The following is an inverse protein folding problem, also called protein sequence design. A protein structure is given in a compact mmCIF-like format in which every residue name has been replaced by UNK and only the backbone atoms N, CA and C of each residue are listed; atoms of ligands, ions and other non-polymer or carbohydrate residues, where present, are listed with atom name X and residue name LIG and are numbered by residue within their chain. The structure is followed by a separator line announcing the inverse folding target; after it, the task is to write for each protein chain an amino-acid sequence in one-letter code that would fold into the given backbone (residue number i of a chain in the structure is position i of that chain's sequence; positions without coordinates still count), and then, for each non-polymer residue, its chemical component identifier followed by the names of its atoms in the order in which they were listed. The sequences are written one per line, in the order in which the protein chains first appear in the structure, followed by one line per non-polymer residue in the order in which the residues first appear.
data_IF_416475826886
#
_entry.id   IF_416475826886
#
_cell.length_a   1.000
_cell.length_b   1.000
_cell.length_c   1.000
_cell.angle_alpha   90.00
_cell.angle_beta   90.00
_cell.angle_gamma   90.00
#
_symmetry.space_group_name_H-M   'P 1'
#
loop_
_entity.id
_entity.type
_entity.pdbx_description
1 polymer ?
#
# COMPACT_ATOMS: atom_id res chain seq x y z
N UNK A 1 8.27 -13.02 -11.63
CA UNK A 1 7.48 -11.84 -10.66
C UNK A 1 7.28 -10.59 -11.38
N UNK A 2 5.97 -10.25 -10.97
CA UNK A 2 5.77 -8.75 -11.15
C UNK A 2 6.20 -8.18 -9.97
N UNK A 3 6.42 -6.95 -9.65
CA UNK A 3 6.41 -6.12 -8.66
C UNK A 3 5.98 -4.73 -9.64
N UNK A 4 4.74 -4.42 -8.25
CA UNK A 4 4.00 -3.06 -8.60
C UNK A 4 4.16 -2.25 -7.17
N UNK A 5 3.55 -1.28 -7.65
CA UNK A 5 3.46 -0.13 -6.04
C UNK A 5 2.06 0.76 -6.78
N UNK A 6 1.20 1.02 -6.22
CA UNK A 6 -0.25 1.34 -6.13
C UNK A 6 -0.57 2.11 -5.14
N UNK A 7 -0.56 3.67 -4.96
CA UNK A 7 -0.07 4.67 -5.72
C UNK A 7 1.96 4.74 -5.66
N UNK A 8 2.12 4.97 -6.55
CA UNK A 8 3.75 5.11 -6.82
C UNK A 8 4.45 6.34 -5.87
N UNK A 9 5.60 6.19 -5.23
CA UNK A 9 6.35 7.57 -4.61
C UNK A 9 7.27 7.75 -5.73
N UNK A 10 7.71 9.11 -5.42
CA UNK A 10 6.83 10.29 -4.90
C UNK A 10 5.67 10.79 -5.95
N UNK A 11 5.74 9.90 -7.54
CA UNK A 11 4.66 11.19 -8.19
C UNK A 11 3.40 10.45 -8.19
N UNK A 12 3.10 9.32 -6.93
CA UNK A 12 1.58 8.94 -6.99
C UNK A 12 1.07 8.26 -7.96
N UNK A 13 1.60 7.64 -9.30
CA UNK A 13 0.76 6.95 -10.32
C UNK A 13 0.15 5.90 -9.64
N UNK A 14 -0.76 5.37 -10.04
CA UNK A 14 -1.86 4.34 -9.88
C UNK A 14 -1.71 3.52 -11.32
N UNK A 15 -2.09 2.29 -10.65
CA UNK A 15 -2.12 1.14 -11.70
C UNK A 15 -3.17 0.44 -11.68
N UNK A 16 -3.70 -0.09 -12.53
CA UNK A 16 -5.28 -0.91 -12.40
C UNK A 16 -4.18 -2.77 -12.04
N UNK A 17 -4.22 -2.35 -10.63
CA UNK A 17 -3.89 -3.85 -9.78
C UNK A 17 -4.65 -4.91 -10.72
N UNK A 18 -5.95 -5.00 -10.68
CA UNK A 18 -6.68 -6.45 -11.52
C UNK A 18 -6.03 -6.89 -12.81
N UNK A 19 -6.44 -5.64 -13.42
CA UNK A 19 -5.68 -5.76 -14.86
C UNK A 19 -4.15 -6.34 -15.18
N UNK A 20 -3.71 -5.61 -14.25
CA UNK A 20 -2.13 -6.26 -13.83
C UNK A 20 -2.00 -7.63 -14.39
N UNK A 21 -2.91 -8.37 -12.89
CA UNK A 21 -2.91 -9.59 -12.28
C UNK A 21 -3.62 -10.16 -13.93
N UNK A 22 -4.32 -10.09 -14.24
CA UNK A 22 -5.12 -10.59 -15.41
C UNK A 22 -4.38 -11.20 -16.55
N UNK A 23 -3.26 -10.05 -16.86
CA UNK A 23 -2.32 -9.73 -17.96
C UNK A 23 -1.56 -10.78 -17.29
N UNK A 24 -0.85 -10.64 -16.12
CA UNK A 24 0.04 -11.63 -15.89
C UNK A 24 -0.20 -12.97 -15.75
N UNK A 25 -1.43 -13.23 -15.33
CA UNK A 25 -1.74 -14.94 -15.13
C UNK A 25 -2.57 -15.81 -16.84
N UNK A 26 -2.72 -14.31 -17.39
CA UNK A 26 -3.25 -15.10 -18.78
C UNK A 26 -1.45 -15.41 -19.24
N UNK A 27 -0.49 -14.38 -19.20
CA UNK A 27 0.62 -15.34 -19.65
C UNK A 27 1.43 -16.38 -19.39
N UNK A 28 1.48 -16.34 -18.00
CA UNK A 28 1.97 -17.81 -17.32
C UNK A 28 1.31 -17.55 -15.69
N UNK A 29 0.39 -18.55 -15.56
CA UNK A 29 -0.36 -18.60 -14.35
C UNK A 29 0.86 -18.33 -12.84
N UNK A 30 1.71 -18.92 -13.16
CA UNK A 30 3.44 -19.10 -12.50
C UNK A 30 3.75 -17.70 -12.03
N UNK A 31 3.61 -16.71 -12.57
CA UNK A 31 4.12 -15.67 -12.72
C UNK A 31 3.67 -14.94 -11.22
N UNK A 32 4.23 -14.72 -10.10
CA UNK A 32 3.91 -13.99 -9.08
C UNK A 32 3.83 -12.66 -9.29
N UNK A 33 2.44 -12.07 -8.98
CA UNK A 33 2.48 -10.63 -8.56
C UNK A 33 2.23 -10.22 -7.42
N UNK A 34 3.42 -9.35 -7.24
CA UNK A 34 3.39 -8.27 -5.79
C UNK A 34 2.93 -7.32 -5.70
N UNK A 35 2.46 -6.21 -4.72
CA UNK A 35 1.65 -5.47 -4.95
C UNK A 35 2.54 -4.44 -3.37
N UNK A 36 3.64 -3.33 -3.28
CA UNK A 36 3.64 -2.75 -2.24
C UNK A 36 2.67 -2.31 -2.20
N UNK A 37 1.53 -2.00 -0.83
CA UNK A 37 0.76 -1.28 -0.65
C UNK A 37 0.78 -0.69 0.52
N UNK A 38 2.69 0.28 0.79
CA UNK A 38 2.53 0.72 1.93
C UNK A 38 2.12 2.38 2.02
N UNK A 39 1.76 3.13 0.83
CA UNK A 39 0.81 4.45 0.58
C UNK A 39 -0.67 3.90 0.96
N UNK A 40 -1.20 2.88 0.99
CA UNK A 40 -2.59 2.89 1.21
C UNK A 40 -2.77 2.07 2.41
N UNK A 41 -1.85 1.45 2.59
CA UNK A 41 -2.27 0.34 4.03
C UNK A 41 -3.48 -0.82 3.80
N UNK A 42 -3.39 -1.47 4.47
CA UNK A 42 -4.71 -2.38 4.54
C UNK A 42 -6.48 -1.71 4.87
N UNK A 43 -6.32 -0.44 4.75
CA UNK A 43 -7.36 0.35 5.10
C UNK A 43 -7.79 0.78 4.02
N UNK A 44 -7.14 1.07 3.39
CA UNK A 44 -7.70 1.65 1.96
C UNK A 44 -7.66 1.01 0.96
N UNK A 45 -6.79 -0.05 0.74
CA UNK A 45 -6.26 -1.01 -0.37
C UNK A 45 -5.76 -1.92 0.19
N UNK A 46 -7.41 -2.79 -0.49
CA UNK A 46 -6.46 -4.67 -0.18
C UNK A 46 -6.27 -5.50 -1.41
N UNK A 47 -4.96 -5.64 -1.95
CA UNK A 47 -4.48 -5.89 -3.03
C UNK A 47 -4.48 -7.60 -3.45
N UNK A 48 -5.05 -8.34 -2.19
CA UNK A 48 -5.14 -9.78 -2.24
C UNK A 48 -6.51 -9.47 -2.72
N UNK A 49 -7.83 -8.90 -2.68
CA UNK A 49 -8.71 -9.07 -3.00
C UNK A 49 -8.98 -8.47 -4.68
N UNK A 50 -7.95 -8.27 -4.92
CA UNK A 50 -7.68 -7.64 -6.38
C UNK A 50 -6.87 -9.11 -6.90
N UNK A 51 -6.69 -9.82 -6.72
CA UNK A 51 -5.87 -10.96 -7.18
C UNK A 51 -4.21 -11.18 -7.03
N UNK A 52 -3.76 -10.00 -6.20
CA UNK A 52 -2.36 -10.44 -5.98
C UNK A 52 -2.10 -11.72 -5.41
N UNK A 53 -0.87 -11.93 -5.38
CA UNK A 53 -0.23 -12.95 -4.66
C UNK A 53 0.14 -12.85 -3.62
N UNK A 54 1.33 -11.53 -3.90
CA UNK A 54 1.54 -11.10 -2.22
C UNK A 54 1.58 -9.87 -2.13
N UNK A 55 1.32 -8.95 -0.73
CA UNK A 55 1.46 -7.91 -0.39
C UNK A 55 2.47 -7.46 0.37
N UNK A 56 2.83 -6.49 0.15
CA UNK A 56 4.18 -6.11 1.12
C UNK A 56 3.78 -4.84 1.56
N UNK A 57 4.35 -4.77 2.60
CA UNK A 57 4.56 -3.24 3.43
C UNK A 57 5.20 -3.03 4.23
N UNK A 58 6.28 -1.68 4.29
CA UNK A 58 6.93 -1.08 4.76
C UNK A 58 5.92 -0.63 6.66
N UNK A 59 6.16 -1.53 7.22
CA UNK A 59 5.14 -1.29 8.73
C UNK A 59 5.64 -0.32 9.42
N UNK A 60 7.09 0.24 8.63
CA UNK A 60 7.83 1.61 9.46
C UNK A 60 7.16 2.91 9.14
N UNK A 61 6.16 2.89 7.94
CA UNK A 61 5.12 3.91 7.58
C UNK A 61 3.81 3.68 8.40
N UNK A 62 2.71 3.75 7.64
CA UNK A 62 1.14 3.91 8.19
C UNK A 62 0.47 2.69 9.77
N UNK A 63 1.09 2.04 8.85
CA UNK A 63 0.70 0.79 10.05
C UNK A 63 1.08 0.49 11.22
N UNK A 64 2.65 0.91 11.27
CA UNK A 64 3.21 1.55 12.94
C UNK A 64 2.54 3.04 13.37
N UNK A 65 2.75 4.03 12.14
CA UNK A 65 2.08 4.93 12.35
C UNK A 65 2.58 6.31 13.49
N UNK A 66 3.71 5.80 14.10
CA UNK A 66 4.75 6.65 14.80
C UNK A 66 6.21 7.40 14.99
N UNK A 67 6.52 6.68 13.61
CA UNK A 67 7.76 7.11 13.42
C UNK A 67 8.88 6.71 14.13
N UNK A 68 8.59 5.61 14.83
CA UNK A 68 9.44 5.02 16.09
C UNK A 68 10.35 3.58 15.92
N UNK A 69 9.77 2.56 14.48
CA UNK A 69 9.79 1.57 14.27
C UNK A 69 10.17 1.24 13.18
N UNK A 70 11.40 0.13 12.83
CA UNK A 70 11.55 -0.32 11.80
C UNK A 70 11.24 -1.62 11.08
N UNK A 71 10.22 -1.61 10.42
CA UNK A 71 9.37 -2.97 10.43
C UNK A 71 9.21 -3.28 8.67
N UNK A 72 9.22 -4.57 7.96
CA UNK A 72 8.13 -4.75 7.37
C UNK A 72 7.33 -6.21 7.24
N UNK A 73 6.48 -6.10 6.21
CA UNK A 73 5.65 -7.66 6.58
C UNK A 73 5.39 -7.89 4.81
N UNK A 74 5.50 -9.57 4.55
CA UNK A 74 4.81 -9.93 3.50
C UNK A 74 3.93 -11.19 4.05
N UNK A 75 2.47 -10.87 3.03
CA UNK A 75 1.17 -11.50 3.51
C UNK A 75 0.60 -11.75 2.02
N UNK A 76 0.14 -13.05 2.40
CA UNK A 76 -0.66 -14.36 1.55
C UNK A 76 -2.00 -14.87 1.14
N UNK A 77 -2.69 -15.47 0.57
CA UNK A 77 -3.62 -16.08 0.90
C UNK A 77 -2.64 -17.69 0.56
N UNK A 78 -1.67 -17.85 0.04
CA UNK A 78 -1.23 -19.15 -0.77
C UNK A 78 -0.33 -19.66 0.41
N UNK A 79 -0.77 -20.65 0.68
CA UNK A 79 0.45 -21.60 1.81
C UNK A 79 1.53 -22.41 1.12
N UNK A 80 1.73 -22.42 -0.19
CA UNK A 80 2.95 -22.71 -0.43
C UNK A 80 4.43 -21.00 -0.86
N UNK A 81 3.67 -20.66 -0.72
CA UNK A 81 4.41 -19.26 -0.71
C UNK A 81 4.88 -19.13 0.52
N UNK A 82 3.54 -19.08 1.73
CA UNK A 82 3.89 -18.54 3.19
C UNK A 82 4.87 -19.74 3.51
N UNK A 83 4.99 -20.88 3.32
CA UNK A 83 5.84 -21.55 3.62
C UNK A 83 6.99 -21.55 3.44
N UNK A 84 7.78 -20.50 2.25
CA UNK A 84 8.60 -20.27 1.13
C UNK A 84 9.38 -19.19 1.87
N UNK A 85 8.56 -18.21 2.25
CA UNK A 85 8.64 -16.94 3.22
C UNK A 85 9.20 -17.40 4.57
N UNK A 86 8.19 -18.30 5.15
CA UNK A 86 8.66 -18.41 6.28
C UNK A 86 10.01 -19.06 6.55
N UNK A 87 10.18 -20.22 5.44
CA UNK A 87 11.93 -20.70 5.63
C UNK A 87 12.86 -19.24 5.24
N UNK A 88 12.36 -18.29 4.15
CA UNK A 88 13.38 -17.34 3.90
C UNK A 88 13.56 -16.75 5.13
N UNK A 89 12.72 -16.29 6.26
CA UNK A 89 12.95 -15.54 7.03
C UNK A 89 13.38 -16.39 7.95
N UNK A 90 13.61 -17.61 8.83
CA UNK A 90 14.47 -18.58 9.74
C UNK A 90 15.74 -18.55 9.08
N UNK A 91 15.90 -18.62 7.59
CA UNK A 91 17.01 -19.06 6.74
C UNK A 91 18.15 -17.69 6.79
N UNK A 92 17.07 -16.91 6.57
CA UNK A 92 17.68 -15.40 6.15
C UNK A 92 18.26 -14.33 8.09
N UNK A 93 16.89 -14.59 8.56
CA UNK A 93 17.04 -13.73 10.18
C UNK A 93 16.44 -12.65 10.22
N UNK A 94 16.12 -12.02 9.34
CA UNK A 94 16.04 -10.67 8.83
C UNK A 94 14.18 -10.61 9.65
N UNK A 95 14.46 -11.08 11.07
CA UNK A 95 13.50 -10.78 11.94
C UNK A 95 13.14 -9.82 12.69
N UNK A 96 12.19 -9.24 12.87
CA UNK A 96 11.76 -7.86 13.80
C UNK A 96 12.09 -8.37 15.25
N UNK A 97 12.51 -7.19 16.16
CA UNK A 97 12.65 -7.54 17.70
C UNK A 97 11.16 -7.14 18.03
N UNK A 98 10.91 -8.23 19.40
CA UNK A 98 9.66 -8.40 20.14
C UNK A 98 9.00 -7.20 20.42
N UNK A 99 10.18 -6.35 20.96
CA UNK A 99 9.85 -4.95 21.74
C UNK A 99 9.01 -4.11 20.05
N UNK A 100 9.26 -3.92 18.62
CA UNK A 100 9.01 -3.71 17.42
C UNK A 100 7.74 -4.16 17.76
N UNK A 101 7.65 -5.51 17.38
CA UNK A 101 6.38 -5.84 16.93
C UNK A 101 5.09 -5.43 17.63
N UNK A 102 5.85 -5.23 19.50
CA UNK A 102 4.88 -4.87 20.17
C UNK A 102 4.16 -3.90 19.99
N UNK A 103 5.35 -2.30 19.67
CA UNK A 103 4.91 -0.78 19.58
C UNK A 103 4.28 -0.87 17.72
N UNK A 104 4.23 -1.97 16.72
CA UNK A 104 3.15 -1.83 15.74
C UNK A 104 2.34 -2.40 15.91
N UNK A 105 1.76 -3.65 17.14
CA UNK A 105 0.09 -4.10 17.63
C UNK A 105 -0.22 -3.02 18.11
N UNK A 106 0.58 -1.61 19.18
CA UNK A 106 0.01 -0.79 19.56
C UNK A 106 -0.76 0.08 18.44
N UNK A 107 0.36 0.34 17.66
CA UNK A 107 -0.03 1.08 16.46
C UNK A 107 -0.84 1.01 15.52
N UNK A 108 -1.62 -0.55 15.40
CA UNK A 108 -2.47 -0.94 14.33
C UNK A 108 -4.08 -0.85 15.08
N UNK A 109 -4.29 -0.94 16.24
CA UNK A 109 -5.14 -0.09 17.10
C UNK A 109 -5.92 1.45 16.72
N UNK A 110 -5.09 2.18 16.69
CA UNK A 110 -5.20 3.26 15.91
C UNK A 110 -5.08 3.56 14.65
N UNK A 111 -4.93 2.46 13.71
CA UNK A 111 -4.84 3.09 12.44
C UNK A 111 -6.22 3.28 11.38
N UNK A 112 -7.39 2.48 12.35
CA UNK A 112 -8.48 3.15 11.46
C UNK A 112 -8.97 4.87 11.72
N UNK A 113 -8.33 5.34 12.99
CA UNK A 113 -8.86 6.90 13.14
C UNK A 113 -7.74 7.24 12.53
N UNK A 114 -6.40 7.21 12.65
CA UNK A 114 -5.26 7.88 12.21
C UNK A 114 -5.70 8.06 10.24
N UNK A 115 -5.92 7.06 9.98
CA UNK A 115 -6.21 7.03 8.00
C UNK A 115 -7.38 7.78 7.86
N UNK A 116 -7.86 7.83 8.70
CA UNK A 116 -9.28 8.51 8.13
C UNK A 116 -8.38 10.10 8.39
N UNK A 117 -8.25 10.39 9.28
CA UNK A 117 -7.72 12.23 10.13
C UNK A 117 -7.03 12.56 8.48
N UNK A 118 -5.76 11.46 8.02
CA UNK A 118 -4.76 11.70 7.28
C UNK A 118 -5.98 12.15 5.85
N UNK A 119 -6.48 10.86 5.46
CA UNK A 119 -7.52 11.54 4.34
C UNK A 119 -7.97 12.60 4.12
N UNK A 120 -8.59 13.01 5.33
CA UNK A 120 -9.55 13.84 5.29
C UNK A 120 -8.43 15.36 5.67
N UNK A 121 -7.22 15.33 6.12
CA UNK A 121 -6.39 16.43 6.39
C UNK A 121 -5.63 16.59 4.58
N UNK A 122 -5.21 15.30 4.16
CA UNK A 122 -4.58 15.77 2.59
C UNK A 122 -5.49 16.00 1.63
N UNK A 123 -6.52 15.47 1.67
CA UNK A 123 -7.74 16.04 0.75
C UNK A 123 -7.28 17.76 0.40
N UNK A 124 -8.08 18.16 2.28
CA UNK A 124 -8.19 19.88 2.18
C UNK A 124 -6.61 20.47 1.91
N UNK A 125 -5.80 19.28 2.20
CA UNK A 125 -4.30 20.57 1.33
C UNK A 125 -4.23 20.18 0.25
N UNK A 126 -4.66 19.53 -0.56
CA UNK A 126 -4.69 18.79 -2.19
C UNK A 126 -5.58 20.01 -2.50
N UNK A 127 -6.22 19.72 -2.23
CA UNK A 127 -7.84 20.89 -2.66
C UNK A 127 -7.54 22.72 -2.74
N UNK A 128 -6.46 22.95 -1.56
CA UNK A 128 -5.96 24.36 -1.25
C UNK A 128 -5.31 25.11 -2.14
N UNK A 129 -3.79 23.42 -2.23
CA UNK A 129 -2.49 23.44 -3.22
C UNK A 129 -3.27 23.92 -4.58
N UNK A 130 -4.52 22.91 -4.97
CA UNK A 130 -4.60 23.14 -6.65
C UNK A 130 -5.31 24.48 -7.02
N UNK A 131 -6.15 25.09 -5.70
CA UNK A 131 -6.64 26.40 -6.81
C UNK A 131 -5.57 27.36 -6.07
N UNK A 132 -4.27 27.26 -5.83
CA UNK A 132 -3.06 28.32 -5.36
C UNK A 132 -2.62 28.46 -6.93
N UNK A 133 -2.26 29.84 -7.54
CA UNK A 133 -2.15 30.30 -8.97
C UNK A 133 -0.40 29.70 -9.31
N UNK A 134 0.07 29.94 -8.22
CA UNK A 134 1.41 29.43 -7.73
C UNK A 134 2.05 28.10 -7.69
N UNK A 135 1.03 27.36 -7.90
CA UNK A 135 1.18 25.56 -8.41
C UNK A 135 0.28 25.40 -9.31
N UNK A 136 1.83 24.59 -10.00
CA UNK A 136 1.17 24.37 -11.44
C UNK A 136 0.93 23.08 -11.96
N UNK A 137 1.02 21.99 -10.51
CA UNK A 137 0.06 20.66 -10.69
C UNK A 137 -0.09 20.27 -9.49
N UNK A 138 -1.09 19.57 -8.86
CA UNK A 138 -1.06 18.85 -7.48
C UNK A 138 -1.48 17.25 -7.73
N UNK A 139 -0.60 16.65 -7.35
CA UNK A 139 -1.01 14.93 -7.42
C UNK A 139 -1.37 14.73 -6.77
N UNK A 140 -2.80 14.14 -6.29
CA UNK A 140 -3.28 13.61 -5.42
C UNK A 140 -4.73 12.47 -5.70
N UNK A 141 -4.20 10.90 -6.04
CA UNK A 141 -5.38 10.27 -6.49
C UNK A 141 -6.43 10.22 -6.25
N UNK A 142 -7.35 11.12 -5.03
CA UNK A 142 -8.42 11.52 -4.70
C UNK A 142 -8.92 12.33 -5.36
N UNK A 143 -8.46 13.35 -6.28
CA UNK A 143 -8.80 14.63 -6.74
C UNK A 143 -8.94 14.23 -8.30
N UNK A 144 -10.39 14.71 -8.65
CA UNK A 144 -10.82 14.60 -10.11
C UNK A 144 -9.67 14.87 -10.96
N UNK A 145 -8.87 15.76 -10.99
CA UNK A 145 -7.94 16.20 -12.04
C UNK A 145 -6.55 15.04 -12.17
N UNK A 146 -7.10 14.50 -11.15
CA UNK A 146 -5.37 13.19 -11.32
C UNK A 146 -5.88 12.08 -12.38
N UNK A 147 -4.75 11.94 -13.40
CA UNK A 147 -5.21 11.26 -14.61
C UNK A 147 -5.79 9.84 -14.27
N UNK A 148 -5.55 9.26 -13.26
CA UNK A 148 -5.89 7.74 -12.54
C UNK A 148 -6.90 8.07 -12.02
N UNK A 149 -7.82 9.22 -11.57
CA UNK A 149 -8.78 9.11 -10.28
C UNK A 149 -9.97 7.85 -10.42
N UNK A 150 -10.29 7.68 -12.01
CA UNK A 150 -11.08 6.56 -11.80
C UNK A 150 -10.75 5.21 -11.22
N UNK A 151 -9.50 5.04 -11.58
CA UNK A 151 -8.63 3.66 -11.39
C UNK A 151 -8.32 3.29 -9.99
N UNK A 152 -8.01 4.61 -9.33
CA UNK A 152 -8.41 4.28 -7.96
C UNK A 152 -9.16 4.60 -7.24
N UNK A 153 -10.33 5.18 -7.73
CA UNK A 153 -11.60 5.54 -6.67
C UNK A 153 -12.07 3.76 -6.98
N UNK A 154 -11.87 2.75 -8.28
CA UNK A 154 -12.73 1.55 -8.59
C UNK A 154 -11.58 0.30 -7.26
N UNK A 155 -10.67 0.96 -6.65
CA UNK A 155 -9.74 -0.63 -6.33
C UNK A 155 -9.44 0.36 -4.67
N UNK A 156 -9.89 1.08 -4.39
CA UNK A 156 -9.71 1.45 -3.06
C UNK A 156 -10.84 2.36 -2.44
N UNK A 157 -10.73 2.41 -0.57
CA UNK A 157 -11.67 3.12 -0.46
C UNK A 157 -11.83 4.64 0.21
N UNK A 158 -10.56 4.85 -0.15
CA UNK A 158 -9.86 6.23 0.17
C UNK A 158 -8.37 6.52 -0.53
N UNK A 159 -7.47 7.49 0.48
CA UNK A 159 -6.65 7.56 -0.21
C UNK A 159 -5.79 8.63 1.07
N UNK A 160 -4.64 8.42 1.46
CA UNK A 160 -3.70 9.34 2.48
C UNK A 160 -2.67 9.86 1.69
N UNK A 161 -2.09 10.42 2.88
CA UNK A 161 -0.98 11.55 2.15
C UNK A 161 -0.16 10.74 2.82
#
# INVERSE_FOLDING_TARGET
MVWIESPSNPLLKVVDIAGIVEVAKRFNKEILVVVDNTFMSPYFQNPLNLGADVVVHSITKYINGHSDVVMGCAVTNDAAIDEHLFFMQLAVGAVPSPFDCYLVNRGIKTLHLRMKAHSESAMSVAQWLEKDPRIEKVLYPALESHPQHEIHKKQTSGMML
#
